data_IF_756047470811
#
_entry.id   IF_756047470811
#
_cell.length_a   1.000
_cell.length_b   1.000
_cell.length_c   1.000
_cell.angle_alpha   90.00
_cell.angle_beta   90.00
_cell.angle_gamma   90.00
#
_symmetry.space_group_name_H-M   'P 1'
#
loop_
_entity.id
_entity.type
_entity.pdbx_description
1 polymer ?
#
# COMPACT_ATOMS: atom_id res chain seq x y z
N UNK A 1 -41.98 -7.27 10.76
CA UNK A 1 -41.15 -6.87 11.74
C UNK A 1 -40.10 -6.93 10.73
N UNK A 2 -39.72 -5.90 10.06
CA UNK A 2 -38.08 -6.19 9.34
C UNK A 2 -37.20 -5.52 10.03
N UNK A 3 -36.32 -5.80 11.31
CA UNK A 3 -35.54 -5.48 11.76
C UNK A 3 -34.39 -4.51 10.65
N UNK A 4 -34.75 -3.31 11.64
CA UNK A 4 -33.57 -2.37 11.02
C UNK A 4 -32.25 -2.50 11.20
N UNK A 5 -31.35 -2.97 10.21
CA UNK A 5 -30.08 -2.92 10.19
C UNK A 5 -29.41 -2.08 10.38
N UNK A 6 -28.81 -1.30 11.56
CA UNK A 6 -28.09 0.04 11.84
C UNK A 6 -27.37 -0.55 11.42
N UNK A 7 -26.43 0.13 9.89
CA UNK A 7 -25.74 -0.14 9.47
C UNK A 7 -24.63 1.12 10.13
N UNK A 8 -23.52 0.89 10.95
CA UNK A 8 -22.16 1.44 12.01
C UNK A 8 -22.31 3.12 11.30
N UNK A 9 -22.43 3.32 10.03
CA UNK A 9 -21.87 4.32 9.54
C UNK A 9 -23.41 5.37 9.43
N UNK A 10 -24.56 5.33 10.31
CA UNK A 10 -25.27 6.47 10.64
C UNK A 10 -24.58 7.61 12.02
N UNK A 11 -23.78 6.32 13.00
CA UNK A 11 -23.61 7.29 13.95
C UNK A 11 -22.31 8.30 14.10
N UNK A 12 -22.72 9.30 13.78
CA UNK A 12 -22.06 10.69 14.20
C UNK A 12 -21.00 10.17 15.40
N UNK A 13 -20.03 10.58 14.83
CA UNK A 13 -18.74 10.01 16.46
C UNK A 13 -19.02 10.79 17.42
N UNK A 14 -20.41 10.70 18.19
CA UNK A 14 -20.40 12.23 18.94
C UNK A 14 -19.20 13.03 20.13
N UNK A 15 -17.58 11.42 19.89
CA UNK A 15 -16.59 12.16 20.39
C UNK A 15 -15.66 12.61 19.96
N UNK A 16 -15.85 13.24 18.79
CA UNK A 16 -14.29 13.48 18.10
C UNK A 16 -15.23 14.62 17.13
N UNK A 17 -16.77 14.82 17.19
CA UNK A 17 -17.03 15.90 16.04
C UNK A 17 -16.52 16.00 14.49
N UNK A 18 -16.05 14.51 14.40
CA UNK A 18 -15.77 14.73 12.89
C UNK A 18 -16.60 13.81 12.02
N UNK A 19 -17.07 14.49 10.59
CA UNK A 19 -18.15 13.97 9.70
C UNK A 19 -17.56 12.71 9.22
N UNK A 20 -16.25 12.67 9.03
CA UNK A 20 -15.75 11.74 8.23
C UNK A 20 -14.97 10.42 8.92
N UNK A 21 -14.91 9.14 8.30
CA UNK A 21 -14.67 8.22 9.03
C UNK A 21 -12.98 8.59 9.09
N UNK A 22 -12.07 8.21 9.73
CA UNK A 22 -10.46 8.59 10.09
C UNK A 22 -10.07 8.39 9.15
N UNK A 23 -9.73 6.93 8.02
CA UNK A 23 -9.31 6.26 7.14
C UNK A 23 -10.48 6.31 5.98
N UNK A 24 -11.06 7.29 5.88
CA UNK A 24 -12.39 7.16 4.42
C UNK A 24 -10.90 7.46 3.34
N UNK A 25 -9.67 8.09 3.35
CA UNK A 25 -9.18 7.94 2.08
C UNK A 25 -8.16 6.67 1.45
N UNK A 26 -7.96 5.89 2.38
CA UNK A 26 -7.73 4.12 2.11
C UNK A 26 -8.61 3.75 1.49
N UNK A 27 -8.83 3.14 0.07
CA UNK A 27 -9.11 1.96 -0.29
C UNK A 27 -8.64 0.83 -0.36
N UNK A 28 -9.72 -0.13 0.20
CA UNK A 28 -9.45 -1.64 0.31
C UNK A 28 -10.22 -2.11 -0.79
N UNK A 29 -9.23 -3.08 -1.35
CA UNK A 29 -9.74 -4.57 -2.38
C UNK A 29 -9.47 -5.80 -1.61
N UNK A 30 -10.99 -6.24 -1.61
CA UNK A 30 -10.99 -7.92 -1.63
C UNK A 30 -10.32 -9.03 -2.56
N UNK A 31 -9.70 -9.95 -2.49
CA UNK A 31 -8.82 -10.97 -3.42
C UNK A 31 -10.26 -11.82 -3.52
N UNK A 32 -9.92 -12.53 -5.07
CA UNK A 32 -11.02 -13.93 -5.20
C UNK A 32 -10.39 -14.68 -4.15
N UNK A 33 -9.40 -15.27 -3.19
CA UNK A 33 -8.94 -15.85 -2.13
C UNK A 33 -9.76 -15.48 -1.07
N UNK A 34 -10.12 -13.86 -0.83
CA UNK A 34 -10.81 -13.54 0.61
C UNK A 34 -9.81 -12.21 0.73
N UNK A 35 -8.38 -12.68 0.61
CA UNK A 35 -7.44 -11.49 1.26
C UNK A 35 -8.07 -10.34 0.98
N UNK A 36 -7.73 -9.11 1.91
CA UNK A 36 -7.92 -8.04 1.70
C UNK A 36 -6.55 -7.28 1.56
N UNK A 37 -6.29 -5.98 0.84
CA UNK A 37 -5.35 -5.44 0.58
C UNK A 37 -5.76 -4.25 -0.46
N UNK A 38 -4.83 -2.93 -0.17
CA UNK A 38 -5.31 -1.72 -0.50
C UNK A 38 -4.87 -1.43 -1.85
N UNK A 39 -5.26 -0.40 -2.60
CA UNK A 39 -5.41 0.05 -4.19
C UNK A 39 -4.59 1.09 -3.63
N UNK A 40 -3.10 0.82 -4.74
CA UNK A 40 -2.27 1.91 -5.17
C UNK A 40 -3.04 3.11 -5.41
N UNK A 41 -2.82 4.56 -4.58
CA UNK A 41 -3.60 5.68 -4.83
C UNK A 41 -3.67 6.51 -6.15
N UNK A 42 -2.70 5.84 -7.05
CA UNK A 42 -2.28 6.52 -8.22
C UNK A 42 -3.05 5.86 -9.34
N UNK A 43 -2.22 4.36 -9.33
CA UNK A 43 -3.26 3.82 -10.28
C UNK A 43 -4.01 3.01 -10.26
N UNK A 44 -4.46 2.68 -8.78
CA UNK A 44 -6.26 2.03 -8.21
C UNK A 44 -5.62 0.64 -8.26
N UNK A 45 -4.60 -0.17 -8.63
CA UNK A 45 -4.13 -1.25 -8.85
C UNK A 45 -3.96 -1.74 -7.61
N UNK A 46 -5.13 -3.47 -7.44
CA UNK A 46 -5.12 -4.00 -6.48
C UNK A 46 -3.52 -4.29 -6.23
N UNK A 47 -3.86 -4.48 -4.35
CA UNK A 47 -2.12 -4.95 -3.89
C UNK A 47 -2.44 -5.51 -2.84
N UNK A 48 -1.60 -6.45 -2.67
CA UNK A 48 -1.47 -7.17 -1.13
C UNK A 48 -0.84 -5.80 -0.53
N UNK A 49 -0.96 -5.99 1.25
CA UNK A 49 -0.35 -5.69 2.13
C UNK A 49 1.30 -5.67 2.36
N UNK A 50 1.49 -6.79 1.72
CA UNK A 50 2.95 -7.15 1.89
C UNK A 50 3.65 -6.13 0.73
N UNK A 51 2.81 -6.18 -0.11
CA UNK A 51 3.78 -5.57 -1.26
C UNK A 51 3.50 -4.04 -1.76
N UNK A 52 2.70 -3.57 -0.81
CA UNK A 52 2.24 -2.37 -1.09
C UNK A 52 3.38 -1.30 0.05
N UNK A 53 3.60 -0.19 -0.81
CA UNK A 53 4.56 1.04 0.04
C UNK A 53 3.67 2.13 0.44
N UNK A 54 3.88 2.34 1.77
CA UNK A 54 3.46 3.51 2.14
C UNK A 54 4.20 5.35 2.19
N UNK A 55 3.32 6.12 1.73
CA UNK A 55 3.80 7.12 1.50
C UNK A 55 2.80 8.41 2.67
N UNK A 56 3.51 8.61 3.56
CA UNK A 56 2.56 9.39 4.23
C UNK A 56 1.07 8.36 4.73
N UNK A 57 0.02 8.87 4.31
CA UNK A 57 -1.20 8.55 4.52
C UNK A 57 -1.88 7.12 3.04
N UNK A 58 -1.26 7.52 2.28
CA UNK A 58 -1.18 6.06 1.27
C UNK A 58 -0.77 5.14 1.15
N UNK A 59 -1.28 4.35 0.25
CA UNK A 59 -0.76 2.84 -0.30
C UNK A 59 -0.29 3.55 -2.03
N UNK A 60 0.86 2.92 -2.24
CA UNK A 60 1.43 3.23 -3.48
C UNK A 60 1.91 1.52 -4.10
N UNK A 61 1.77 1.34 -5.44
CA UNK A 61 2.58 0.61 -6.08
C UNK A 61 4.29 1.28 -5.96
N UNK A 62 5.23 -0.06 -6.19
CA UNK A 62 6.95 0.41 -6.76
C UNK A 62 7.26 1.44 -7.31
N UNK A 63 6.45 1.31 -8.48
CA UNK A 63 6.54 2.66 -9.47
C UNK A 63 6.09 3.72 -9.25
N UNK A 64 5.00 4.42 -8.49
CA UNK A 64 4.58 5.50 -8.16
C UNK A 64 5.37 5.66 -6.82
N UNK A 65 5.40 5.00 -6.01
CA UNK A 65 6.67 5.05 -5.00
C UNK A 65 7.71 5.64 -5.15
N UNK A 66 8.44 5.05 -6.05
CA UNK A 66 9.84 5.48 -6.82
C UNK A 66 9.46 7.19 -7.26
N UNK A 67 8.34 7.50 -8.13
CA UNK A 67 8.12 8.57 -8.26
C UNK A 67 8.26 9.33 -7.67
N UNK A 68 7.42 9.27 -6.69
CA UNK A 68 6.98 9.98 -5.39
C UNK A 68 7.87 10.17 -4.42
N UNK A 69 9.30 9.56 -4.04
CA UNK A 69 10.21 9.57 -3.60
C UNK A 69 11.95 9.47 -3.77
N UNK A 70 11.52 9.22 -5.28
CA UNK A 70 13.10 9.45 -5.52
C UNK A 70 13.90 8.69 -5.14
N UNK A 71 13.27 7.36 -4.73
CA UNK A 71 13.92 6.09 -4.47
C UNK A 71 14.79 5.39 -5.50
N UNK A 72 16.08 5.44 -4.93
CA UNK A 72 16.90 4.35 -6.30
C UNK A 72 17.25 3.15 -5.22
N UNK A 73 17.42 1.83 -5.86
CA UNK A 73 17.90 0.61 -5.20
C UNK A 73 19.45 1.38 -5.23
N UNK A 74 19.46 0.80 -3.50
CA UNK A 74 20.97 0.83 -2.83
C UNK A 74 22.03 0.21 -3.34
N UNK A 75 21.88 -1.06 -4.39
CA UNK A 75 22.42 -2.22 -5.11
C UNK A 75 23.41 -1.99 -6.22
N UNK A 76 24.61 -1.14 -5.89
CA UNK A 76 26.05 -1.08 -6.57
C UNK A 76 25.96 -2.44 -7.45
N UNK A 77 25.44 -2.59 -8.71
CA UNK A 77 26.41 -3.47 -9.52
C UNK A 77 27.59 -3.39 -9.63
N UNK A 78 28.90 -4.53 -8.88
CA UNK A 78 29.49 -4.14 -9.26
C UNK A 78 29.99 -4.99 -10.35
N UNK A 79 30.30 -4.21 -11.38
CA UNK A 79 31.13 -4.48 -13.12
C UNK A 79 32.67 -5.17 -12.54
N UNK A 80 32.11 -6.05 -12.02
CA UNK A 80 33.59 -7.28 -11.92
C UNK A 80 34.08 -8.15 -13.27
N UNK A 81 34.64 -7.27 -13.77
CA UNK A 81 35.02 -7.79 -15.36
C UNK A 81 35.32 -9.60 -15.07
N UNK A 82 36.06 -9.73 -13.69
CA UNK A 82 35.95 -11.49 -13.38
C UNK A 82 35.47 -11.47 -12.25
N UNK A 83 34.57 -12.88 -12.53
CA UNK A 83 34.40 -13.69 -10.84
C UNK A 83 35.70 -13.56 -10.13
N UNK A 84 34.90 -13.89 -8.83
CA UNK A 84 35.77 -13.36 -7.66
C UNK A 84 36.42 -15.09 -7.47
N UNK A 85 36.32 -16.03 -7.72
CA UNK A 85 36.52 -17.43 -8.02
C UNK A 85 37.71 -17.73 -9.18
N UNK A 86 37.76 -16.54 -10.16
CA UNK A 86 38.99 -16.99 -11.29
C UNK A 86 40.45 -16.87 -11.25
N UNK A 87 40.71 -16.11 -9.79
CA UNK A 87 42.14 -15.60 -9.67
C UNK A 87 42.96 -17.01 -9.34
N UNK A 88 43.66 -17.00 -10.11
CA UNK A 88 44.77 -18.12 -10.19
C UNK A 88 45.96 -17.29 -9.87
N UNK A 89 46.86 -17.75 -8.50
CA UNK A 89 47.67 -17.62 -7.70
C UNK A 89 48.97 -17.49 -8.66
#
# INVERSE_FOLDING_TARGET
>A
MLSYLKFKDWTTYRQTGRTHMPHDHIQLAQAPNGELGPRCHHCGMRLTFGNAMVVDKYYMCWEHYVEATGADTATEVSDADERFWMKQD
#
